data_IF_343960710458
#
_entry.id   IF_343960710458
#
_cell.length_a   1.000
_cell.length_b   1.000
_cell.length_c   1.000
_cell.angle_alpha   90.00
_cell.angle_beta   90.00
_cell.angle_gamma   90.00
#
_symmetry.space_group_name_H-M   'P 1'
#
loop_
_entity.id
_entity.type
_entity.pdbx_description
1 polymer ?
#
# COMPACT_ATOMS: atom_id res chain seq x y z
N UNK A 1 -12.07 3.35 -7.03
CA UNK A 1 -11.22 2.52 -7.86
C UNK A 1 -10.01 2.27 -7.44
N UNK A 2 -9.15 3.22 -7.34
CA UNK A 2 -7.80 3.15 -6.46
C UNK A 2 -7.33 2.39 -5.39
N UNK A 3 -8.23 1.80 -4.55
CA UNK A 3 -7.93 1.00 -3.35
C UNK A 3 -8.19 -0.59 -3.85
N UNK A 4 -9.02 -1.01 -4.70
CA UNK A 4 -8.85 -1.88 -5.50
C UNK A 4 -7.81 -2.36 -6.21
N UNK A 5 -7.95 -1.34 -7.27
CA UNK A 5 -6.42 -1.37 -8.01
C UNK A 5 -5.06 -1.93 -7.36
N UNK A 6 -4.55 -0.98 -6.48
CA UNK A 6 -4.04 -0.87 -5.53
C UNK A 6 -3.97 -2.45 -4.69
N UNK A 7 -4.67 -3.22 -4.13
CA UNK A 7 -4.79 -4.35 -3.98
C UNK A 7 -3.96 -5.25 -4.39
N UNK A 8 -4.28 -5.27 -5.90
CA UNK A 8 -3.44 -6.27 -6.87
C UNK A 8 -2.45 -6.22 -7.12
N UNK A 9 -1.73 -4.92 -6.79
CA UNK A 9 -0.13 -4.73 -7.29
C UNK A 9 0.94 -5.31 -6.51
N UNK A 10 0.51 -5.52 -5.50
CA UNK A 10 1.33 -6.28 -4.74
C UNK A 10 1.62 -8.11 -5.15
N UNK A 11 0.60 -8.48 -5.83
CA UNK A 11 0.80 -10.00 -6.22
C UNK A 11 0.56 -11.05 -4.21
N UNK A 12 0.56 -12.62 -4.86
CA UNK A 12 0.63 -13.28 -3.60
C UNK A 12 1.83 -13.13 -3.09
N UNK A 13 3.05 -12.62 -2.79
CA UNK A 13 4.05 -12.68 -2.59
C UNK A 13 3.75 -10.92 -1.51
N UNK A 14 3.34 -10.06 -1.70
CA UNK A 14 2.90 -9.00 -0.89
C UNK A 14 1.34 -9.08 -0.65
N UNK A 15 0.93 -9.53 0.61
CA UNK A 15 -0.57 -9.26 0.29
C UNK A 15 -0.47 -8.04 1.40
N UNK A 16 -1.19 -6.95 0.58
CA UNK A 16 -1.90 -5.81 0.50
C UNK A 16 -3.12 -5.73 1.20
N UNK A 17 -3.61 -4.96 2.51
CA UNK A 17 -4.40 -4.81 3.05
C UNK A 17 -4.50 -2.83 2.60
N UNK A 18 -5.51 -3.21 1.70
CA UNK A 18 -6.38 -1.41 1.35
C UNK A 18 -7.44 -0.86 2.09
N UNK A 19 -7.11 -0.41 2.47
CA UNK A 19 -9.14 0.33 2.99
C UNK A 19 -8.97 1.83 2.54
N UNK A 20 -9.76 2.38 1.91
CA UNK A 20 -10.15 3.85 1.97
C UNK A 20 -11.30 4.45 2.73
N UNK A 21 -11.23 5.14 3.40
CA UNK A 21 -12.92 5.95 4.12
C UNK A 21 -12.45 7.76 3.57
N UNK A 22 -13.88 7.97 3.76
CA UNK A 22 -14.35 8.92 3.66
C UNK A 22 -15.22 9.90 5.24
N UNK A 23 -14.28 10.73 5.58
CA UNK A 23 -14.98 11.38 6.64
C UNK A 23 -15.03 13.02 6.62
N UNK A 24 -16.34 13.08 7.23
CA UNK A 24 -16.53 14.31 7.76
C UNK A 24 -16.63 14.73 8.99
N UNK A 25 -15.30 15.92 9.02
CA UNK A 25 -14.81 16.13 10.69
C UNK A 25 -16.21 16.83 11.44
N UNK A 26 -17.10 17.66 10.67
CA UNK A 26 -17.96 18.27 10.99
C UNK A 26 -18.79 18.20 9.43
N UNK A 27 -20.75 18.15 9.86
CA UNK A 27 -21.57 18.14 9.13
C UNK A 27 -21.48 19.00 7.67
N UNK A 28 -20.52 20.40 7.87
CA UNK A 28 -20.98 21.21 6.72
C UNK A 28 -19.40 21.22 6.45
N UNK A 29 -18.20 20.26 6.62
CA UNK A 29 -16.94 20.36 6.30
C UNK A 29 -17.17 19.56 4.67
N UNK A 30 -16.30 19.70 3.73
CA UNK A 30 -15.79 18.88 2.62
C UNK A 30 -15.80 17.35 3.00
N UNK A 31 -15.47 16.65 2.39
CA UNK A 31 -15.37 15.41 2.78
C UNK A 31 -13.83 15.14 2.64
N UNK A 32 -13.45 14.30 3.32
CA UNK A 32 -11.54 14.00 3.47
C UNK A 32 -11.33 12.23 3.22
N UNK A 33 -11.32 12.26 2.13
CA UNK A 33 -11.01 10.79 1.23
C UNK A 33 -9.61 10.36 2.02
N UNK A 34 -9.24 9.23 2.85
CA UNK A 34 -8.39 8.83 3.34
C UNK A 34 -8.05 7.54 3.21
N UNK A 35 -6.70 7.33 2.39
CA UNK A 35 -6.29 5.86 1.98
C UNK A 35 -4.93 5.21 2.99
N UNK A 36 -5.34 3.89 3.62
CA UNK A 36 -4.59 3.44 4.20
C UNK A 36 -4.39 2.23 3.66
N UNK A 37 -2.67 1.85 3.54
CA UNK A 37 -2.23 0.60 3.10
C UNK A 37 -1.31 -0.03 3.71
N UNK A 38 -1.45 -1.39 4.28
CA UNK A 38 -0.36 -2.00 5.18
C UNK A 38 0.25 -3.60 4.38
N UNK A 39 0.93 -3.72 4.42
CA UNK A 39 1.47 -5.07 3.96
C UNK A 39 2.24 -5.57 4.82
N UNK A 40 1.91 -7.09 5.58
CA UNK A 40 2.63 -7.69 6.79
C UNK A 40 2.82 -8.89 5.99
N UNK A 41 4.16 -9.29 6.71
CA UNK A 41 5.24 -10.60 6.31
C UNK A 41 5.28 -11.36 7.64
N UNK A 42 5.55 -12.59 7.34
CA UNK A 42 6.08 -12.89 8.46
C UNK A 42 7.76 -13.69 8.21
N UNK A 43 8.41 -13.33 9.47
CA UNK A 43 9.73 -13.17 8.40
C UNK A 43 10.51 -14.38 9.65
N UNK A 44 11.68 -15.18 9.45
CA UNK A 44 12.13 -16.16 10.29
C UNK A 44 13.47 -14.97 10.75
N UNK A 45 13.70 -14.70 11.99
CA UNK A 45 14.90 -13.72 12.32
C UNK A 45 16.44 -14.86 12.01
N UNK A 46 16.05 -16.07 12.29
CA UNK A 46 17.34 -16.81 11.81
C UNK A 46 17.63 -16.83 10.55
N UNK A 47 16.65 -16.55 9.31
CA UNK A 47 17.16 -16.82 8.35
C UNK A 47 17.37 -15.01 7.75
N UNK A 48 17.00 -14.09 8.63
CA UNK A 48 17.56 -12.64 8.07
C UNK A 48 18.99 -12.88 9.25
N UNK A 49 19.03 -13.36 9.95
CA UNK A 49 20.52 -13.21 10.14
C UNK A 49 21.64 -14.28 9.30
N UNK A 50 21.05 -15.25 8.72
CA UNK A 50 21.67 -15.68 7.37
C UNK A 50 21.71 -15.57 6.42
N UNK A 51 21.16 -14.07 5.53
CA UNK A 51 20.83 -13.51 4.86
C UNK A 51 20.01 -13.76 4.06
N UNK A 52 19.39 -14.81 4.28
CA UNK A 52 18.25 -15.86 3.15
C UNK A 52 16.94 -15.20 2.96
N UNK A 53 16.65 -13.87 3.34
CA UNK A 53 15.18 -13.37 4.22
C UNK A 53 15.40 -11.73 3.80
N UNK A 54 14.25 -11.61 3.62
CA UNK A 54 14.44 -9.94 2.70
C UNK A 54 15.00 -10.06 1.80
N UNK A 55 14.42 -10.65 0.30
CA UNK A 55 15.04 -10.62 -0.57
C UNK A 55 14.88 -9.18 -1.25
N UNK A 56 15.58 -8.95 -2.70
CA UNK A 56 15.52 -7.78 -3.54
C UNK A 56 14.25 -7.82 -3.98
N UNK A 57 13.56 -8.76 -4.45
CA UNK A 57 12.41 -8.96 -5.59
C UNK A 57 11.36 -8.18 -4.61
N UNK A 58 11.54 -9.09 -2.75
CA UNK A 58 10.29 -8.15 -2.27
C UNK A 58 10.40 -6.71 -2.07
N UNK A 59 11.27 -6.14 -2.11
CA UNK A 59 11.54 -4.94 -1.65
C UNK A 59 11.41 -3.86 -3.26
N UNK A 60 11.96 -4.49 -4.48
CA UNK A 60 11.60 -4.38 -6.14
C UNK A 60 9.91 -4.27 -5.79
N UNK A 61 9.11 -5.03 -5.00
CA UNK A 61 7.94 -5.17 -5.28
C UNK A 61 7.04 -4.19 -4.26
N UNK A 62 7.71 -3.82 -2.86
CA UNK A 62 7.49 -3.07 -2.35
C UNK A 62 7.67 -1.14 -3.02
N UNK A 63 9.04 -1.16 -3.95
CA UNK A 63 9.08 0.02 -4.57
C UNK A 63 8.01 0.29 -5.97
N UNK A 64 7.09 -1.17 -6.31
CA UNK A 64 6.45 -0.89 -7.57
C UNK A 64 5.25 -0.77 -6.98
N UNK A 65 4.47 -1.07 -5.76
CA UNK A 65 3.73 -0.19 -5.00
C UNK A 65 3.64 1.25 -4.44
N UNK A 66 4.81 1.51 -3.91
CA UNK A 66 5.32 3.09 -4.29
C UNK A 66 4.68 3.67 -5.05
N UNK A 67 5.74 3.48 -6.28
CA UNK A 67 5.85 4.33 -7.76
C UNK A 67 4.19 3.82 -8.28
N UNK A 68 3.37 3.31 -8.26
CA UNK A 68 1.74 2.84 -8.53
C UNK A 68 1.34 3.83 -7.66
N UNK A 69 1.18 4.42 -6.47
CA UNK A 69 0.42 5.13 -5.73
C UNK A 69 0.95 6.22 -6.01
N UNK A 70 2.41 6.79 -5.52
CA UNK A 70 2.94 7.78 -6.66
C UNK A 70 2.60 8.27 -8.33
N UNK A 71 2.40 7.56 -8.77
CA UNK A 71 1.54 7.90 -10.53
C UNK A 71 0.21 8.03 -10.12
N UNK A 72 -0.40 7.67 -9.48
CA UNK A 72 -1.69 7.73 -8.90
C UNK A 72 -2.05 9.02 -8.24
N UNK A 73 -1.12 9.45 -7.59
CA UNK A 73 -1.41 10.55 -6.70
C UNK A 73 -1.95 11.81 -7.26
N UNK A 74 -2.06 12.57 -8.49
CA UNK A 74 -2.47 13.32 -9.16
C UNK A 74 -3.71 13.49 -9.32
N UNK A 75 -3.96 12.08 -10.16
CA UNK A 75 -5.69 12.20 -10.22
C UNK A 75 -6.52 11.62 -8.94
N UNK A 76 -5.36 11.14 -7.35
CA UNK A 76 -6.58 11.41 -6.12
C UNK A 76 -6.01 12.99 -5.73
N UNK A 77 -5.69 13.62 -6.25
CA UNK A 77 -5.17 15.12 -5.83
C UNK A 77 -6.00 16.11 -6.11
N UNK A 78 -6.68 16.06 -7.50
CA UNK A 78 -6.88 16.59 -8.32
C UNK A 78 -8.49 16.54 -8.54
N UNK A 79 -8.59 15.15 -7.86
CA UNK A 79 -10.14 14.71 -8.21
C UNK A 79 -10.88 15.14 -6.95
#
# INVERSE_FOLDING_TARGET
>A
MLATELAGVGGPDLPLEVSAIDSYPAATDAPETSLRVVASLSLSLLNIRAGNEVTCELLDRCLGVSRFLLGKAPDWLDA
#
